data_IF_020346914319
#
_entry.id   IF_020346914319
#
_cell.length_a   1.000
_cell.length_b   1.000
_cell.length_c   1.000
_cell.angle_alpha   90.00
_cell.angle_beta   90.00
_cell.angle_gamma   90.00
#
_symmetry.space_group_name_H-M   'P 1'
#
loop_
_entity.id
_entity.type
_entity.pdbx_description
1 polymer ?
#
# COMPACT_ATOMS: atom_id res chain seq x y z
N UNK A 1 21.83 6.10 20.89
CA UNK A 1 21.34 6.90 19.65
C UNK A 1 20.37 5.96 18.92
N UNK A 2 19.36 6.35 18.46
CA UNK A 2 18.11 5.53 17.87
C UNK A 2 18.30 5.85 16.80
N UNK A 3 18.69 4.70 16.10
CA UNK A 3 18.93 5.05 14.41
C UNK A 3 17.65 5.14 13.85
N UNK A 4 17.27 6.57 12.90
CA UNK A 4 15.89 6.89 11.94
C UNK A 4 15.99 6.01 11.19
N UNK A 5 15.23 4.74 11.91
CA UNK A 5 14.60 3.62 10.46
C UNK A 5 13.51 3.86 9.56
N UNK A 6 13.94 3.86 8.63
CA UNK A 6 12.90 3.67 7.69
C UNK A 6 11.48 2.86 7.82
N UNK A 7 10.54 3.62 8.13
CA UNK A 7 9.14 2.67 8.23
C UNK A 7 8.21 2.83 7.39
N UNK A 8 7.30 1.64 6.88
CA UNK A 8 6.29 1.80 5.85
C UNK A 8 5.30 2.32 6.45
N UNK A 9 4.42 3.36 6.19
CA UNK A 9 3.55 3.94 6.06
C UNK A 9 1.65 3.19 4.96
N UNK A 10 1.11 3.54 4.88
CA UNK A 10 -0.01 3.04 4.16
C UNK A 10 -0.97 4.70 4.43
N UNK A 11 -0.91 5.42 3.25
CA UNK A 11 -1.87 6.48 2.98
C UNK A 11 -2.60 6.17 1.80
N UNK A 12 -2.97 6.94 0.85
CA UNK A 12 -3.92 6.37 -0.23
C UNK A 12 -2.91 5.77 -1.20
N UNK A 13 -1.28 5.92 -0.99
CA UNK A 13 -0.54 4.83 -1.37
C UNK A 13 0.80 4.40 -0.28
N UNK A 14 1.45 3.18 -0.76
CA UNK A 14 2.06 3.21 0.28
C UNK A 14 3.75 4.00 -0.18
N UNK A 15 4.18 4.29 1.49
CA UNK A 15 5.05 5.32 1.42
C UNK A 15 6.24 5.08 2.67
N UNK A 16 7.58 5.20 2.50
CA UNK A 16 8.53 5.00 3.38
C UNK A 16 8.72 6.24 4.32
N UNK A 17 8.63 6.64 5.67
CA UNK A 17 9.34 7.42 6.28
C UNK A 17 10.13 7.42 7.16
N UNK A 18 10.52 8.50 8.17
CA UNK A 18 11.46 8.55 9.10
C UNK A 18 11.26 9.92 9.70
N UNK A 19 11.35 9.41 10.99
CA UNK A 19 11.10 10.58 11.77
C UNK A 19 12.86 11.57 11.66
N UNK A 20 12.36 12.53 11.86
CA UNK A 20 13.54 14.08 12.33
C UNK A 20 14.09 13.92 13.62
N UNK A 21 15.46 14.01 13.96
CA UNK A 21 16.17 14.31 15.34
C UNK A 21 16.82 15.53 15.21
N UNK A 22 16.47 16.45 14.27
CA UNK A 22 17.20 17.66 14.16
C UNK A 22 16.83 18.29 12.72
N UNK A 23 16.34 19.35 12.51
CA UNK A 23 15.81 20.45 11.91
C UNK A 23 17.00 19.97 10.23
N UNK A 24 15.98 19.38 9.78
CA UNK A 24 16.56 19.52 8.29
C UNK A 24 16.06 20.44 6.58
N UNK A 25 16.24 21.06 6.30
CA UNK A 25 16.11 21.79 5.13
C UNK A 25 16.72 21.36 3.78
N UNK A 26 16.27 20.85 2.82
CA UNK A 26 16.89 20.77 1.14
C UNK A 26 16.03 21.22 0.05
N UNK A 27 16.29 21.62 -0.96
CA UNK A 27 15.33 21.39 -2.17
C UNK A 27 15.26 19.87 -2.91
N UNK A 28 13.93 19.85 -3.35
CA UNK A 28 13.96 18.50 -4.05
C UNK A 28 14.07 18.53 -5.27
N UNK A 29 14.28 17.77 -6.12
CA UNK A 29 14.76 18.04 -7.57
C UNK A 29 13.48 18.73 -8.68
N UNK A 30 12.23 19.37 -7.64
CA UNK A 30 11.66 20.24 -8.49
C UNK A 30 11.92 21.39 -8.14
N UNK A 31 12.83 22.13 -7.39
CA UNK A 31 13.46 23.35 -6.86
C UNK A 31 12.69 23.64 -5.77
N UNK A 32 11.53 22.78 -5.12
CA UNK A 32 10.66 22.89 -3.67
C UNK A 32 11.51 23.09 -2.70
N UNK A 33 11.93 24.05 -1.92
CA UNK A 33 11.84 24.01 -0.62
C UNK A 33 11.38 23.51 0.53
N UNK A 34 11.86 22.50 0.92
CA UNK A 34 11.39 21.75 2.26
C UNK A 34 12.39 21.79 3.21
N UNK A 35 11.81 22.45 4.29
CA UNK A 35 11.89 22.45 6.04
C UNK A 35 11.19 22.05 6.87
N UNK A 36 11.40 21.13 7.95
CA UNK A 36 11.39 20.81 8.89
C UNK A 36 11.86 20.99 9.99
N UNK A 37 11.13 20.30 11.25
CA UNK A 37 12.06 20.13 12.65
C UNK A 37 12.41 19.03 13.28
N UNK A 38 12.79 18.90 14.40
CA UNK A 38 12.72 17.89 15.02
C UNK A 38 11.46 17.68 15.39
N UNK A 39 11.62 16.51 15.16
CA UNK A 39 9.92 15.64 15.48
C UNK A 39 9.05 15.04 14.07
N UNK A 40 9.04 16.07 13.26
CA UNK A 40 8.76 16.05 11.85
C UNK A 40 9.08 15.08 10.99
N UNK A 41 8.48 14.64 9.69
CA UNK A 41 8.87 13.07 9.42
C UNK A 41 9.47 13.45 7.56
N UNK A 42 10.19 13.08 7.39
CA UNK A 42 10.84 12.86 6.04
C UNK A 42 10.28 11.63 5.43
N UNK A 43 9.53 11.71 4.47
CA UNK A 43 8.68 11.16 3.12
C UNK A 43 8.75 10.50 2.19
N UNK A 44 9.07 9.40 1.63
CA UNK A 44 9.76 9.28 0.26
C UNK A 44 8.46 8.29 -0.62
N UNK A 45 7.99 8.71 -1.34
CA UNK A 45 7.04 7.82 -2.29
C UNK A 45 7.50 7.14 -2.81
N UNK A 46 6.75 6.45 -3.80
CA UNK A 46 7.56 5.05 -4.38
C UNK A 46 8.09 5.48 -5.91
N UNK A 47 7.72 6.73 -6.01
CA UNK A 47 8.05 7.36 -6.98
C UNK A 47 9.05 7.96 -7.19
N UNK A 48 10.11 7.88 -5.78
CA UNK A 48 11.35 8.57 -5.68
C UNK A 48 11.53 9.62 -5.33
N UNK A 49 10.04 10.57 -5.03
CA UNK A 49 9.62 11.87 -4.30
C UNK A 49 9.88 11.92 -2.94
N UNK A 50 10.88 12.99 -2.32
CA UNK A 50 11.35 12.87 -0.93
C UNK A 50 10.46 14.40 -0.42
N UNK A 51 9.92 14.78 0.66
CA UNK A 51 8.72 15.68 1.12
C UNK A 51 8.70 15.59 2.46
N UNK A 52 9.12 16.55 3.05
CA UNK A 52 9.08 16.70 5.01
C UNK A 52 7.72 16.99 5.20
N UNK A 53 6.81 16.67 6.30
CA UNK A 53 5.30 16.08 6.81
C UNK A 53 5.45 16.31 8.00
N UNK A 54 4.97 17.52 8.56
CA UNK A 54 4.49 17.67 10.25
C UNK A 54 4.37 16.62 10.69
N UNK A 55 4.90 16.56 11.94
CA UNK A 55 4.27 15.74 12.88
C UNK A 55 2.70 15.09 13.24
N UNK A 56 2.41 16.33 13.57
CA UNK A 56 1.03 16.64 13.90
C UNK A 56 -0.18 15.70 12.56
N UNK A 57 0.14 16.07 11.57
CA UNK A 57 -0.57 15.69 10.40
C UNK A 57 -0.40 14.50 9.53
N UNK A 58 1.08 13.97 10.06
CA UNK A 58 1.80 12.61 10.02
C UNK A 58 0.94 11.86 10.38
N UNK A 59 0.99 11.70 12.24
CA UNK A 59 0.61 10.90 13.00
C UNK A 59 -1.00 10.82 12.64
N UNK A 60 -1.57 11.60 12.09
CA UNK A 60 -3.45 11.78 11.83
C UNK A 60 -3.52 10.87 10.86
N UNK A 61 -2.83 10.96 9.85
CA UNK A 61 -3.06 10.64 8.09
C UNK A 61 -2.40 9.24 7.86
N UNK A 62 -1.25 9.12 8.55
CA UNK A 62 -0.42 7.80 7.46
C UNK A 62 -0.68 6.70 9.23
N UNK A 63 -1.00 5.74 8.49
CA UNK A 63 -0.94 4.43 9.38
C UNK A 63 0.20 3.52 9.04
N UNK A 64 0.89 3.31 9.98
CA UNK A 64 2.15 2.06 10.11
C UNK A 64 2.26 1.22 9.75
N UNK A 65 2.29 0.30 8.42
CA UNK A 65 2.28 -0.78 8.20
C UNK A 65 3.29 -1.29 8.96
N UNK A 66 3.14 -2.38 9.79
CA UNK A 66 4.15 -3.03 10.54
C UNK A 66 5.13 -3.44 10.20
N UNK A 67 6.51 -4.15 10.53
CA UNK A 67 7.55 -4.53 10.22
C UNK A 67 7.48 -5.84 9.77
N UNK A 68 7.48 -6.18 8.22
CA UNK A 68 6.74 -7.29 7.48
C UNK A 68 6.20 -6.99 5.93
N UNK A 69 6.11 -5.33 5.40
CA UNK A 69 5.46 -5.07 4.13
C UNK A 69 6.43 -5.41 3.35
N UNK A 70 7.69 -4.95 3.54
CA UNK A 70 9.02 -5.20 2.30
C UNK A 70 9.06 -6.83 2.19
N UNK A 71 9.21 -7.71 3.25
CA UNK A 71 9.68 -9.23 3.71
C UNK A 71 8.12 -10.04 2.86
N UNK A 72 7.09 -9.71 3.35
CA UNK A 72 6.08 -10.42 2.95
C UNK A 72 5.11 -10.28 1.54
N UNK A 73 6.03 -9.13 0.40
CA UNK A 73 5.50 -9.37 -0.86
C UNK A 73 6.06 -9.97 -1.72
N UNK A 74 7.53 -10.59 -1.45
CA UNK A 74 7.85 -11.78 -2.10
C UNK A 74 7.30 -13.12 -1.60
N UNK A 75 6.60 -13.19 -0.59
CA UNK A 75 5.70 -14.75 -0.32
C UNK A 75 4.46 -14.44 -0.70
N UNK A 76 3.72 -13.14 -0.67
CA UNK A 76 2.19 -13.15 -0.59
C UNK A 76 1.87 -13.37 -2.26
N UNK A 77 2.72 -13.26 -2.84
CA UNK A 77 2.70 -13.06 -4.73
C UNK A 77 2.47 -14.44 -5.28
N UNK A 78 3.10 -15.45 -4.42
CA UNK A 78 3.25 -17.15 -4.72
C UNK A 78 1.80 -17.48 -4.59
N UNK A 79 1.26 -17.61 -3.22
CA UNK A 79 0.11 -18.34 -2.79
C UNK A 79 -1.46 -17.80 -3.92
N UNK A 80 -0.96 -16.74 -4.53
CA UNK A 80 -2.54 -16.59 -5.51
C UNK A 80 -2.79 -17.29 -7.15
N UNK A 81 -1.59 -17.60 -7.11
CA UNK A 81 -1.27 -18.43 -9.14
C UNK A 81 -1.98 -19.38 -8.73
N UNK A 82 -2.64 -19.94 -7.93
CA UNK A 82 -3.28 -21.18 -8.23
C UNK A 82 -4.84 -21.34 -7.69
N UNK A 83 -5.80 -21.10 -8.79
CA UNK A 83 -7.07 -21.25 -8.74
C UNK A 83 -8.05 -20.30 -9.38
N UNK A 84 -7.42 -19.31 -10.31
CA UNK A 84 -8.58 -18.88 -11.42
C UNK A 84 -9.25 -20.54 -11.98
N UNK A 85 -10.64 -20.92 -11.14
CA UNK A 85 -11.22 -21.47 -11.77
C UNK A 85 -11.79 -21.16 -12.88
N UNK A 86 -11.90 -21.19 -14.21
CA UNK A 86 -12.66 -20.66 -15.22
C UNK A 86 -14.00 -20.70 -14.91
N UNK A 87 -14.06 -19.02 -15.54
CA UNK A 87 -16.06 -18.72 -15.58
C UNK A 87 -16.65 -20.32 -16.21
N UNK A 88 -18.02 -20.85 -15.75
CA UNK A 88 -18.53 -21.74 -15.82
C UNK A 88 -18.93 -21.76 -17.21
N UNK A 89 -18.37 -23.00 -18.38
CA UNK A 89 -19.58 -22.36 -19.82
C UNK A 89 -20.95 -22.71 -19.78
N UNK A 90 -21.08 -21.65 -20.45
CA UNK A 90 -22.78 -21.59 -20.50
C UNK A 90 -23.17 -23.01 -20.77
N UNK A 91 -24.04 -23.67 -20.23
CA UNK A 91 -24.49 -25.14 -20.37
C UNK A 91 -25.97 -24.63 -20.43
N UNK A 92 -26.39 -24.91 -21.77
CA UNK A 92 -27.68 -24.68 -22.33
C UNK A 92 -28.99 -25.87 -21.54
N UNK A 93 -29.67 -25.51 -20.29
CA UNK A 93 -30.19 -26.78 -19.96
C UNK A 93 -32.00 -25.47 -20.40
N UNK A 94 -32.06 -26.01 -21.35
CA UNK A 94 -33.82 -26.32 -21.65
C UNK A 94 -34.19 -27.11 -22.83
N UNK A 95 -34.11 -28.61 -22.95
CA UNK A 95 -34.25 -29.76 -23.65
C UNK A 95 -34.98 -30.69 -22.53
N UNK A 96 -36.27 -30.93 -22.49
CA UNK A 96 -36.81 -32.41 -22.26
C UNK A 96 -36.65 -33.00 -21.24
N UNK A 97 -37.75 -33.14 -20.29
CA UNK A 97 -38.35 -34.55 -20.11
C UNK A 97 -39.91 -34.46 -19.95
N UNK A 98 -40.51 -35.88 -20.29
CA UNK A 98 -42.13 -35.86 -20.61
C UNK A 98 -42.59 -36.48 -19.27
N UNK A 99 -44.00 -35.25 -19.14
CA UNK A 99 -44.53 -36.26 -17.95
C UNK A 99 -46.06 -36.34 -18.82
N UNK A 100 -46.11 -37.38 -19.11
CA UNK A 100 -47.59 -37.93 -19.64
C UNK A 100 -48.81 -37.78 -18.12
N UNK A 101 -50.29 -37.50 -18.94
CA UNK A 101 -51.65 -37.33 -18.89
C UNK A 101 -51.88 -37.26 -17.31
N UNK A 102 -52.74 -36.62 -17.13
CA UNK A 102 -54.05 -37.16 -16.36
C UNK A 102 -55.20 -37.03 -16.58
N UNK A 103 -55.97 -37.44 -17.41
CA UNK A 103 -57.65 -37.39 -17.49
C UNK A 103 -58.32 -37.82 -16.36
#
# INVERSE_FOLDING_TARGET
MKSEEWKTYRTRFLVKAKQLGSSLSFVDSLGRQHSGRKGDYLVESSEGLISIAPKQIFEDIYVAMGMGAEDAVVRAAEVRREGRKLPQPWRDRRACSPRMSLM
#
